data_IF_623749403075
#
_entry.id   IF_623749403075
#
_cell.length_a   1.000
_cell.length_b   1.000
_cell.length_c   1.000
_cell.angle_alpha   90.00
_cell.angle_beta   90.00
_cell.angle_gamma   90.00
#
_symmetry.space_group_name_H-M   'P 1'
#
loop_
_entity.id
_entity.type
_entity.pdbx_description
1 polymer ?
#
# COMPACT_ATOMS: atom_id res chain seq x y z
N UNK A 1 7.23 3.12 18.65
CA UNK A 1 7.46 1.87 16.95
C UNK A 1 6.39 2.65 16.33
N UNK A 2 7.14 2.86 14.88
CA UNK A 2 6.47 3.74 13.44
C UNK A 2 5.42 2.58 13.31
N UNK A 3 4.08 3.41 13.24
CA UNK A 3 2.98 2.73 13.03
C UNK A 3 2.84 2.43 11.32
N UNK A 4 2.34 1.80 10.45
CA UNK A 4 2.21 1.61 9.15
C UNK A 4 0.55 0.89 9.14
N UNK A 5 -0.28 1.62 8.33
CA UNK A 5 -1.73 1.05 8.10
C UNK A 5 -1.73 0.74 6.82
N UNK A 6 -2.58 0.15 6.21
CA UNK A 6 -3.38 -0.56 4.95
C UNK A 6 -4.45 0.37 4.66
N UNK A 7 -4.51 0.96 4.13
CA UNK A 7 -5.63 1.71 3.09
C UNK A 7 -6.05 0.94 1.93
N UNK A 8 -7.05 1.22 1.39
CA UNK A 8 -7.94 1.23 0.07
C UNK A 8 -8.67 0.17 0.11
N UNK A 9 -9.64 0.37 -1.37
CA UNK A 9 -10.95 -0.83 -1.10
C UNK A 9 -10.73 -1.57 -0.99
N UNK A 10 -12.00 -3.06 -0.44
CA UNK A 10 -12.00 -4.06 -0.26
C UNK A 10 -11.85 -4.84 -1.39
N UNK A 11 -11.45 -6.01 -1.13
CA UNK A 11 -10.65 -7.03 -2.24
C UNK A 11 -9.49 -6.41 -2.87
N UNK A 12 -8.85 -5.56 -2.80
CA UNK A 12 -7.72 -4.64 -3.57
C UNK A 12 -6.08 -5.73 -3.31
N UNK A 13 -6.40 -6.68 -2.10
CA UNK A 13 -5.36 -7.60 -1.75
C UNK A 13 -4.81 -6.96 -0.30
N UNK A 14 -5.39 -5.73 0.69
CA UNK A 14 -4.42 -5.41 1.45
C UNK A 14 -4.36 -6.92 3.03
N UNK A 15 -5.06 -7.85 3.16
CA UNK A 15 -4.68 -8.81 3.80
C UNK A 15 -3.87 -9.55 3.35
N UNK A 16 -4.29 -9.77 2.22
CA UNK A 16 -2.67 -10.50 1.48
C UNK A 16 -1.78 -10.53 1.62
N UNK A 17 -1.42 -8.37 1.17
CA UNK A 17 -0.24 -7.93 1.35
C UNK A 17 0.26 -8.15 3.23
N UNK A 18 -0.84 -7.61 3.91
CA UNK A 18 -0.60 -7.85 5.51
C UNK A 18 0.13 -9.52 5.50
N UNK A 19 -0.65 -10.81 5.34
CA UNK A 19 -0.18 -11.90 4.96
C UNK A 19 1.11 -12.30 4.85
N UNK A 20 1.53 -11.38 3.84
CA UNK A 20 2.82 -11.56 2.71
C UNK A 20 4.02 -10.90 3.85
N UNK A 21 3.50 -10.00 4.37
CA UNK A 21 4.59 -8.95 5.17
C UNK A 21 5.13 -10.07 6.56
N UNK A 22 4.28 -10.47 6.97
CA UNK A 22 3.75 -10.90 8.07
C UNK A 22 4.02 -12.31 8.25
N UNK A 23 4.22 -12.96 7.47
CA UNK A 23 4.48 -14.59 7.09
C UNK A 23 5.48 -15.05 7.00
N UNK A 24 6.33 -13.62 6.89
CA UNK A 24 7.75 -13.69 7.05
C UNK A 24 8.22 -14.42 8.46
N UNK A 25 6.96 -14.41 9.33
CA UNK A 25 7.02 -15.80 10.57
C UNK A 25 5.28 -15.19 11.25
N UNK A 26 4.72 -16.51 10.48
CA UNK A 26 3.54 -16.76 11.05
C UNK A 26 2.07 -16.59 10.20
N UNK A 27 1.36 -18.08 9.87
CA UNK A 27 0.18 -17.95 9.09
C UNK A 27 -1.34 -17.39 9.10
N UNK A 28 -1.50 -17.21 8.43
CA UNK A 28 -3.14 -16.48 8.17
C UNK A 28 -4.26 -17.49 7.30
N UNK A 29 -5.15 -17.59 7.92
CA UNK A 29 -6.44 -18.18 6.76
C UNK A 29 -7.54 -17.14 6.23
N UNK A 30 -8.21 -17.72 5.19
CA UNK A 30 -8.84 -16.73 3.83
C UNK A 30 -10.28 -17.20 5.01
N UNK A 31 -10.87 -15.78 5.19
CA UNK A 31 -12.59 -16.12 4.67
C UNK A 31 -13.05 -14.62 4.41
N UNK A 32 -14.22 -14.78 3.67
CA UNK A 32 -15.06 -13.38 3.06
C UNK A 32 -15.26 -12.72 4.23
N UNK A 33 -15.38 -11.18 4.42
CA UNK A 33 -15.28 -10.55 5.42
C UNK A 33 -14.38 -10.54 6.48
N UNK A 34 -13.05 -10.74 6.26
CA UNK A 34 -12.05 -10.93 7.04
C UNK A 34 -11.78 -9.80 8.00
N UNK A 35 -12.06 -8.38 7.84
CA UNK A 35 -11.64 -7.53 8.81
C UNK A 35 -13.45 -6.06 9.24
N UNK A 36 -13.74 -7.22 9.86
CA UNK A 36 -14.65 -6.30 10.51
C UNK A 36 -13.65 -5.59 12.16
N UNK A 37 -12.81 -6.89 12.63
CA UNK A 37 -11.92 -5.92 13.53
C UNK A 37 -10.61 -5.54 13.22
N UNK A 38 -9.92 -3.99 13.43
CA UNK A 38 -8.81 -4.18 12.87
C UNK A 38 -7.56 -4.95 13.67
N UNK A 39 -6.70 -5.46 12.19
CA UNK A 39 -5.49 -6.07 12.83
C UNK A 39 -4.39 -5.78 13.15
N UNK A 40 -3.72 -5.67 14.17
CA UNK A 40 -1.95 -4.97 13.92
C UNK A 40 -1.33 -6.23 14.53
N UNK A 41 -0.36 -6.37 13.59
CA UNK A 41 0.91 -7.22 13.67
C UNK A 41 2.22 -6.36 13.68
N UNK A 42 3.11 -6.66 14.34
CA UNK A 42 4.31 -6.55 14.37
C UNK A 42 5.03 -7.19 13.18
N UNK A 43 5.55 -5.82 11.98
CA UNK A 43 6.60 -6.54 10.87
C UNK A 43 7.76 -6.15 11.22
N UNK A 44 9.08 -6.73 10.61
CA UNK A 44 10.33 -6.48 10.38
C UNK A 44 11.04 -6.59 9.01
N UNK A 45 11.46 -5.77 8.53
CA UNK A 45 11.73 -5.71 7.27
C UNK A 45 13.61 -4.94 7.41
N UNK A 46 13.88 -6.10 6.90
CA UNK A 46 15.88 -6.33 7.39
C UNK A 46 15.09 -6.10 9.31
N UNK A 47 16.15 -5.37 9.69
CA UNK A 47 16.64 -5.17 10.64
C UNK A 47 15.34 -3.99 11.67
N UNK A 48 14.59 -3.51 10.98
CA UNK A 48 13.22 -1.96 11.28
C UNK A 48 12.30 -2.57 11.59
N UNK A 49 12.00 -2.58 12.79
CA UNK A 49 10.54 -3.41 13.54
C UNK A 49 9.14 -2.14 13.28
N UNK A 50 8.77 -2.81 12.54
CA UNK A 50 7.08 -1.60 12.95
C UNK A 50 6.00 -2.52 13.06
N UNK A 51 4.52 -1.28 13.45
CA UNK A 51 3.23 -2.10 13.49
C UNK A 51 2.70 -2.23 12.38
N UNK A 52 2.25 -3.35 11.74
CA UNK A 52 1.80 -2.73 10.54
C UNK A 52 -0.30 -3.88 10.97
N UNK A 53 -1.14 -2.29 10.47
CA UNK A 53 -2.53 -2.50 10.53
C UNK A 53 -2.98 -2.74 9.22
N UNK A 54 -4.43 -3.88 9.50
CA UNK A 54 -4.73 -4.21 8.34
C UNK A 54 -6.52 -3.72 8.59
N UNK A 55 -6.54 -2.26 8.01
CA UNK A 55 -7.67 -1.90 8.17
C UNK A 55 -9.13 -2.27 7.47
N UNK A 56 -10.23 -2.09 7.83
CA UNK A 56 -11.70 -2.07 7.14
C UNK A 56 -11.30 -1.69 5.64
N UNK A 57 -11.56 -2.23 4.77
CA UNK A 57 -11.49 -2.06 3.36
C UNK A 57 -12.72 -0.40 2.88
N UNK A 58 -12.05 0.11 2.27
CA UNK A 58 -13.44 1.25 1.74
C UNK A 58 -14.18 0.40 0.80
N UNK A 59 -15.72 0.72 0.89
CA UNK A 59 -16.30 0.22 -0.10
C UNK A 59 -17.44 1.60 -0.67
N UNK A 60 -17.83 1.63 -2.07
CA UNK A 60 -18.24 2.41 -2.39
C UNK A 60 -19.42 3.11 -2.14
N UNK A 61 -19.12 4.25 -2.17
CA UNK A 61 -20.23 5.32 -1.14
C UNK A 61 -20.56 3.99 -0.03
N UNK A 62 -19.52 4.62 0.95
CA UNK A 62 -20.05 4.23 2.80
C UNK A 62 -21.33 5.06 2.72
N UNK A 63 -22.72 4.46 3.03
CA UNK A 63 -23.34 5.50 3.84
C UNK A 63 -23.15 6.30 4.59
N UNK A 64 -23.08 7.62 4.96
CA UNK A 64 -22.88 8.64 6.26
C UNK A 64 -22.76 8.05 7.16
N UNK A 65 -23.79 7.18 7.32
CA UNK A 65 -24.35 6.69 8.79
C UNK A 65 -23.29 5.42 9.16
N UNK A 66 -22.73 4.90 8.13
CA UNK A 66 -21.67 4.06 8.35
C UNK A 66 -20.60 4.50 8.62
N UNK A 67 -20.11 5.22 8.09
CA UNK A 67 -18.82 6.18 8.25
C UNK A 67 -19.01 6.91 9.60
N UNK A 68 -19.65 7.06 10.25
CA UNK A 68 -19.65 7.40 12.22
C UNK A 68 -19.60 6.05 12.68
N UNK A 69 -20.20 4.82 12.22
CA UNK A 69 -20.08 3.48 12.62
C UNK A 69 -18.57 3.08 12.36
N UNK A 70 -17.62 3.21 11.35
CA UNK A 70 -16.04 2.90 11.29
C UNK A 70 -15.68 4.30 11.80
N UNK A 71 -15.67 5.48 12.76
CA UNK A 71 -14.67 6.15 12.76
C UNK A 71 -13.94 5.81 13.94
N UNK A 72 -14.62 4.87 14.56
CA UNK A 72 -13.45 4.35 15.66
C UNK A 72 -12.53 3.05 14.90
N UNK A 73 -12.73 2.34 13.87
CA UNK A 73 -11.82 1.11 13.21
C UNK A 73 -10.81 2.71 12.13
N UNK A 74 -11.03 3.74 12.15
CA UNK A 74 -10.56 4.60 11.23
C UNK A 74 -9.44 5.28 12.09
N UNK A 75 -9.66 5.36 13.94
CA UNK A 75 -8.66 6.30 14.25
C UNK A 75 -7.56 5.70 14.23
N UNK A 76 -7.33 4.29 13.97
CA UNK A 76 -6.03 3.33 13.27
C UNK A 76 -5.54 4.20 12.20
N UNK A 77 -6.35 4.62 11.37
CA UNK A 77 -5.51 5.77 10.59
C UNK A 77 -4.84 7.04 10.63
N UNK A 78 -5.92 7.48 11.59
CA UNK A 78 -5.43 8.91 11.99
C UNK A 78 -4.28 8.40 13.18
N UNK A 79 -3.90 7.72 13.59
CA UNK A 79 -3.10 7.12 14.57
C UNK A 79 -1.73 6.93 13.90
N UNK A 80 -1.78 6.06 12.29
CA UNK A 80 -0.29 5.42 11.80
C UNK A 80 0.52 6.72 11.39
N UNK A 81 1.72 6.18 11.18
CA UNK A 81 2.53 7.63 11.12
C UNK A 81 2.90 7.25 9.41
N UNK A 82 2.60 6.19 8.81
CA UNK A 82 2.60 5.53 7.38
C UNK A 82 1.33 5.10 6.84
N UNK A 83 0.65 5.73 5.51
CA UNK A 83 0.23 4.95 4.70
C UNK A 83 0.70 4.34 3.31
N UNK A 84 -0.04 3.00 3.64
CA UNK A 84 0.29 1.93 2.36
C UNK A 84 -1.44 2.03 1.79
N UNK A 85 -1.42 3.09 0.66
CA UNK A 85 -2.48 2.99 -0.05
C UNK A 85 -2.13 1.96 -1.20
N UNK A 86 -3.21 0.81 -0.97
CA UNK A 86 -3.60 -0.38 -2.00
C UNK A 86 -4.31 -0.33 -3.25
N UNK A 87 -3.98 -0.24 -3.85
CA UNK A 87 -4.94 -0.40 -5.14
C UNK A 87 -4.96 -1.42 -6.21
N UNK A 88 -6.23 -1.60 -6.76
CA UNK A 88 -5.94 -2.60 -7.74
C UNK A 88 -6.14 -2.48 -9.10
N UNK A 89 -4.88 -2.56 -9.82
CA UNK A 89 -4.44 -1.82 -10.87
C UNK A 89 -5.20 -2.20 -12.27
N UNK A 90 -5.90 -3.67 -11.72
CA UNK A 90 -6.83 -4.77 -12.99
C UNK A 90 -8.25 -4.53 -12.71
N UNK A 91 -8.35 -3.44 -11.75
CA UNK A 91 -9.59 -2.73 -12.24
C UNK A 91 -9.91 -1.86 -12.85
N UNK A 92 -10.97 -1.58 -13.90
CA UNK A 92 -11.09 -0.10 -14.92
C UNK A 92 -11.02 1.06 -14.01
N UNK A 93 -11.92 1.01 -13.38
CA UNK A 93 -12.45 2.15 -12.03
C UNK A 93 -11.11 2.37 -10.99
N UNK A 94 -9.72 1.87 -11.20
CA UNK A 94 -9.25 1.73 -10.16
C UNK A 94 -8.62 3.36 -9.38
N UNK A 95 -8.49 4.86 -10.67
CA UNK A 95 -8.39 5.95 -10.59
C UNK A 95 -9.51 6.51 -9.57
N UNK A 96 -10.28 6.12 -9.83
CA UNK A 96 -11.68 6.55 -9.15
C UNK A 96 -11.71 6.26 -7.46
N UNK A 97 -11.38 4.95 -7.78
CA UNK A 97 -11.10 4.54 -6.15
C UNK A 97 -10.16 5.07 -5.30
N UNK A 98 -9.12 5.54 -5.84
CA UNK A 98 -8.26 6.17 -5.37
C UNK A 98 -8.35 7.65 -4.99
N UNK A 99 -9.54 8.17 -6.00
CA UNK A 99 -10.08 9.44 -5.74
C UNK A 99 -11.17 9.17 -4.19
N UNK A 100 -11.70 8.27 -3.88
CA UNK A 100 -12.87 8.49 -3.19
C UNK A 100 -12.01 8.12 -2.00
N UNK A 101 -11.14 7.07 -1.55
CA UNK A 101 -9.81 6.44 -0.64
C UNK A 101 -9.55 8.16 0.07
N UNK A 102 -8.83 8.76 -1.07
CA UNK A 102 -8.07 10.10 -0.79
C UNK A 102 -9.08 11.07 -0.49
N UNK A 103 -10.36 10.89 -0.77
CA UNK A 103 -11.18 11.58 -0.34
C UNK A 103 -11.36 11.99 1.25
N UNK A 104 -11.77 10.39 1.25
CA UNK A 104 -12.46 9.59 2.88
C UNK A 104 -11.40 9.82 3.88
N UNK A 105 -9.88 9.71 3.54
CA UNK A 105 -8.70 10.11 4.27
C UNK A 105 -8.41 11.51 4.75
N UNK A 106 -8.68 12.73 3.50
CA UNK A 106 -9.48 14.12 3.93
C UNK A 106 -9.90 14.11 5.01
N UNK A 107 -11.18 13.37 4.87
CA UNK A 107 -12.77 13.99 6.35
C UNK A 107 -12.10 13.06 7.48
N UNK A 108 -11.40 12.48 7.07
CA UNK A 108 -10.33 11.68 8.62
C UNK A 108 -9.52 12.63 9.37
N UNK A 109 -9.36 13.85 8.70
CA UNK A 109 -7.57 14.04 9.03
C UNK A 109 -6.42 13.49 8.98
N UNK A 110 -6.69 12.78 8.05
CA UNK A 110 -5.15 11.68 7.25
C UNK A 110 -4.94 12.27 6.08
N UNK A 111 -4.91 13.25 5.27
CA UNK A 111 -4.51 13.30 4.26
C UNK A 111 -3.47 14.15 4.43
N UNK A 112 -2.61 14.72 5.24
CA UNK A 112 -1.00 15.14 5.39
C UNK A 112 0.15 14.17 6.02
N UNK A 113 -1.01 12.80 5.85
CA UNK A 113 0.57 11.85 6.21
C UNK A 113 1.37 11.85 5.19
N UNK A 114 2.23 10.56 5.15
CA UNK A 114 3.38 10.18 4.42
C UNK A 114 2.47 8.84 4.11
N UNK A 115 1.97 8.98 2.19
CA UNK A 115 1.74 7.64 1.64
C UNK A 115 2.72 7.17 0.42
N UNK A 116 2.47 5.69 0.62
CA UNK A 116 2.92 5.01 -0.56
C UNK A 116 1.75 4.36 -1.42
N UNK A 117 1.32 4.77 -2.45
CA UNK A 117 0.77 4.08 -3.00
C UNK A 117 1.58 2.74 -4.14
N UNK A 118 0.32 1.68 -3.78
CA UNK A 118 1.08 0.02 -3.72
C UNK A 118 -0.63 -0.29 -4.86
N UNK A 119 0.21 -0.51 -6.44
CA UNK A 119 -0.30 -0.88 -7.44
C UNK A 119 -0.48 -2.34 -7.27
N UNK A 120 -1.46 -3.19 -6.94
CA UNK A 120 -1.15 -4.27 -6.48
C UNK A 120 -2.28 -4.93 -7.74
N UNK A 121 -2.22 -6.44 -7.87
CA UNK A 121 -2.54 -7.64 -8.80
C UNK A 121 -2.27 -7.11 -10.42
N UNK A 122 -0.69 -6.43 -10.60
CA UNK A 122 -0.24 -6.69 -11.94
C UNK A 122 -0.10 -7.92 -12.86
N UNK A 123 -0.21 -9.02 -11.72
CA UNK A 123 -0.39 -10.56 -12.69
C UNK A 123 -1.60 -10.73 -13.07
N UNK A 124 -2.86 -9.81 -12.89
CA UNK A 124 -3.73 -9.62 -13.25
C UNK A 124 -4.71 -8.65 -14.48
N UNK A 125 -3.38 -7.59 -14.71
CA UNK A 125 -3.69 -6.47 -15.11
C UNK A 125 -3.57 -6.87 -17.06
N UNK A 126 -5.12 -6.64 -17.82
CA UNK A 126 -4.80 -6.57 -19.32
C UNK A 126 -5.10 -5.45 -19.44
N UNK A 127 -4.42 -5.21 -20.91
CA UNK A 127 -4.86 -3.91 -21.53
C UNK A 127 -4.99 -4.28 -23.16
N UNK A 128 -5.97 -3.32 -24.27
CA UNK A 128 -6.01 -3.55 -25.60
C UNK A 128 -4.62 -2.99 -26.65
N UNK A 129 -4.35 -3.79 -27.26
CA UNK A 129 -3.24 -2.83 -28.02
C UNK A 129 -3.66 -2.18 -28.75
N UNK A 130 -3.10 -1.29 -29.37
CA UNK A 130 -3.75 -0.32 -30.37
C UNK A 130 -2.95 -0.73 -31.56
N UNK A 131 -3.80 -1.45 -33.06
CA UNK A 131 -3.37 -1.27 -33.99
C UNK A 131 -2.68 0.10 -34.62
N UNK A 132 -1.71 0.03 -35.39
CA UNK A 132 -1.14 0.97 -35.72
C UNK A 132 -1.64 2.05 -36.83
N UNK A 133 -2.61 1.24 -37.57
CA UNK A 133 -3.39 1.62 -38.86
C UNK A 133 -4.77 2.58 -37.91
N UNK A 134 -5.17 2.36 -36.46
CA UNK A 134 -6.22 2.84 -35.87
C UNK A 134 -6.13 4.49 -35.18
N UNK A 135 -7.08 4.94 -36.09
CA UNK A 135 -6.45 6.40 -36.43
C UNK A 135 -7.46 6.77 -34.92
N UNK A 136 -7.91 6.04 -33.88
CA UNK A 136 -8.86 6.95 -33.13
C UNK A 136 -7.90 7.19 -31.64
N UNK A 137 -8.68 7.80 -30.81
CA UNK A 137 -7.80 8.55 -29.88
C UNK A 137 -7.41 7.46 -29.10
N UNK A 138 -6.12 7.19 -28.52
CA UNK A 138 -5.88 5.76 -27.75
C UNK A 138 -6.72 6.43 -26.46
N UNK A 139 -7.65 5.43 -25.89
CA UNK A 139 -8.19 5.45 -24.82
C UNK A 139 -7.37 4.88 -23.34
N UNK A 140 -8.14 4.83 -21.60
CA UNK A 140 -7.19 4.16 -20.64
C UNK A 140 -7.29 2.47 -20.89
N UNK A 141 -8.12 1.94 -21.73
CA UNK A 141 -7.61 0.47 -22.09
C UNK A 141 -6.41 -0.02 -23.31
N UNK A 142 -6.02 1.50 -23.65
CA UNK A 142 -4.93 1.03 -24.83
C UNK A 142 -3.98 1.10 -23.94
N UNK A 143 -3.71 1.09 -22.35
CA UNK A 143 -2.00 1.65 -21.72
C UNK A 143 -1.90 0.14 -21.63
N UNK A 144 -0.34 0.35 -21.63
CA UNK A 144 0.46 -1.05 -21.28
C UNK A 144 0.77 -0.91 -19.75
N UNK A 145 1.10 -1.51 -18.81
CA UNK A 145 1.51 -1.79 -17.34
C UNK A 145 3.02 -0.65 -17.60
N UNK A 146 3.77 -0.75 -18.71
CA UNK A 146 4.78 -0.25 -18.20
C UNK A 146 4.73 1.15 -18.68
N UNK A 147 3.55 1.98 -19.40
CA UNK A 147 2.85 3.16 -19.66
C UNK A 147 2.58 3.70 -18.47
N UNK A 148 1.40 2.73 -18.32
CA UNK A 148 1.04 3.19 -16.97
C UNK A 148 1.89 3.27 -15.13
N UNK A 149 2.71 2.38 -15.29
CA UNK A 149 4.29 2.83 -13.82
C UNK A 149 4.93 4.01 -14.41
N UNK A 150 5.08 4.34 -15.69
CA UNK A 150 5.71 5.72 -16.18
C UNK A 150 4.89 6.86 -15.69
N UNK A 151 4.23 6.97 -15.90
CA UNK A 151 3.09 7.71 -15.97
C UNK A 151 2.96 8.04 -14.33
N UNK A 152 2.82 6.89 -13.43
CA UNK A 152 2.48 7.13 -12.10
C UNK A 152 3.31 7.59 -11.41
N UNK A 153 4.45 7.03 -11.70
CA UNK A 153 6.27 7.88 -11.36
C UNK A 153 6.64 8.89 -11.50
N UNK A 154 6.04 9.11 -12.59
CA UNK A 154 6.53 11.09 -13.00
C UNK A 154 5.72 11.84 -12.23
N UNK A 155 4.58 11.39 -11.98
CA UNK A 155 3.49 11.94 -11.29
C UNK A 155 4.03 11.91 -9.19
N UNK A 156 3.87 10.82 -9.10
CA UNK A 156 4.30 10.80 -7.40
C UNK A 156 5.31 10.47 -7.30
N UNK A 157 6.57 10.41 -8.34
CA UNK A 157 7.80 10.16 -7.76
C UNK A 157 8.27 8.71 -7.73
N UNK A 158 9.05 8.57 -6.26
CA UNK A 158 9.45 7.63 -5.80
C UNK A 158 8.42 7.15 -4.63
N UNK A 159 7.10 7.78 -4.68
CA UNK A 159 5.94 7.21 -3.26
C UNK A 159 5.07 6.24 -4.20
N UNK A 160 5.47 5.66 -5.24
CA UNK A 160 4.64 4.19 -6.02
C UNK A 160 5.63 3.40 -6.05
N UNK A 161 4.56 2.27 -6.41
CA UNK A 161 5.51 0.82 -6.73
C UNK A 161 4.25 -0.17 -7.01
N UNK A 162 4.70 -1.22 -8.12
CA UNK A 162 3.64 -2.16 -8.71
C UNK A 162 3.84 -3.62 -8.15
N UNK A 163 3.24 -4.45 -7.54
CA UNK A 163 3.23 -5.58 -7.03
C UNK A 163 2.59 -6.38 -7.41
N UNK A 164 2.48 -7.70 -7.51
CA UNK A 164 1.56 -8.58 -7.11
C UNK A 164 1.87 -9.59 -6.01
N UNK A 165 1.03 -9.28 -5.07
CA UNK A 165 0.86 -9.77 -3.66
C UNK A 165 1.30 -11.40 -3.41
N UNK A 166 -0.11 -12.06 -4.41
CA UNK A 166 -0.33 -12.91 -4.98
C UNK A 166 0.67 -14.14 -5.71
N UNK A 167 1.20 -13.74 -6.55
CA UNK A 167 2.80 -14.14 -7.33
C UNK A 167 3.90 -14.07 -6.40
N UNK A 168 4.18 -13.11 -5.40
CA UNK A 168 5.12 -12.72 -5.13
C UNK A 168 6.00 -11.51 -5.87
N UNK A 169 5.16 -11.04 -6.84
CA UNK A 169 6.24 -10.26 -7.90
C UNK A 169 6.51 -8.69 -7.20
N UNK A 170 7.92 -8.38 -7.57
CA UNK A 170 8.52 -7.02 -7.54
C UNK A 170 8.19 -6.85 -5.68
N UNK A 171 8.47 -7.77 -4.46
CA UNK A 171 7.79 -7.59 -2.95
C UNK A 171 9.31 -6.54 -3.05
N UNK A 172 10.12 -7.25 -3.46
CA UNK A 172 11.69 -6.26 -2.68
C UNK A 172 11.78 -5.35 -3.15
N UNK A 173 11.35 -4.56 -4.10
CA UNK A 173 11.27 -3.38 -4.64
C UNK A 173 10.08 -2.27 -3.42
N UNK A 174 8.81 -3.46 -3.24
CA UNK A 174 8.42 -2.93 -2.15
C UNK A 174 8.81 -2.61 -0.92
N UNK A 175 9.48 -3.64 -0.61
CA UNK A 175 9.86 -3.85 0.65
C UNK A 175 11.13 -2.63 1.03
N UNK A 176 11.78 -2.62 0.31
CA UNK A 176 12.54 -1.51 0.19
C UNK A 176 12.38 0.00 0.29
N UNK A 177 11.29 0.36 -0.40
CA UNK A 177 10.53 1.27 -0.32
C UNK A 177 9.61 1.19 1.10
N UNK A 178 9.20 0.22 1.30
CA UNK A 178 8.45 0.60 3.04
C UNK A 178 9.98 1.07 4.00
N UNK A 179 10.66 0.06 4.04
CA UNK A 179 11.84 0.48 4.97
C UNK A 179 12.36 1.66 4.49
N UNK A 180 12.54 2.50 3.46
CA UNK A 180 13.26 3.64 3.10
C UNK A 180 12.39 4.42 3.94
N UNK A 181 11.12 4.82 3.85
CA UNK A 181 9.98 5.57 4.36
C UNK A 181 9.27 5.00 5.69
N UNK A 182 9.48 4.04 6.33
CA UNK A 182 9.51 3.87 7.55
C UNK A 182 10.75 4.05 8.57
N UNK A 183 11.82 4.38 8.32
CA UNK A 183 13.53 4.63 8.60
C UNK A 183 13.36 6.07 8.97
N UNK A 184 13.19 6.86 7.79
CA UNK A 184 12.79 8.25 7.81
C UNK A 184 11.92 8.55 8.54
N UNK A 185 10.89 8.20 9.00
CA UNK A 185 9.85 8.37 9.80
C UNK A 185 10.65 8.03 11.25
N UNK A 186 11.27 7.03 11.60
CA UNK A 186 12.05 6.38 12.41
C UNK A 186 12.93 7.53 13.33
N UNK A 187 13.85 7.81 12.34
CA UNK A 187 14.88 8.56 12.85
C UNK A 187 14.43 10.05 13.26
N UNK A 188 13.31 10.73 12.41
CA UNK A 188 12.58 12.16 13.21
C UNK A 188 11.89 11.79 13.95
N UNK A 189 11.33 10.62 14.71
CA UNK A 189 10.25 10.43 15.62
C UNK A 189 11.61 10.02 16.66
N UNK A 190 12.64 9.60 16.80
CA UNK A 190 13.66 8.92 17.92
C UNK A 190 14.54 9.34 17.65
N UNK A 191 15.18 10.31 17.53
CA UNK A 191 16.36 10.62 17.17
C UNK A 191 17.61 10.69 18.55
N UNK A 192 17.32 10.00 18.88
CA UNK A 192 18.45 9.33 20.39
C UNK A 192 18.51 8.10 19.57
N UNK A 193 17.91 7.46 18.92
CA UNK A 193 18.18 5.92 18.59
C UNK A 193 18.70 5.12 17.17
N UNK A 194 19.79 6.36 16.64
CA UNK A 194 20.43 6.32 15.89
C UNK A 194 21.75 5.06 15.98
N UNK A 195 21.52 4.65 16.72
CA UNK A 195 22.75 3.58 17.08
C UNK A 195 22.04 1.74 16.97
N UNK A 196 20.73 1.19 16.35
CA UNK A 196 20.56 0.58 16.32
C UNK A 196 20.66 -0.16 15.05
N UNK A 197 21.23 0.40 14.43
CA UNK A 197 20.42 -0.31 12.52
C UNK A 197 21.41 0.42 11.56
N UNK A 198 22.82 -0.11 12.21
CA UNK A 198 23.89 -0.16 11.07
C UNK A 198 23.56 -1.56 10.44
N UNK A 199 23.36 -2.16 9.23
CA UNK A 199 24.07 -3.04 8.96
C UNK A 199 25.11 -3.00 8.53
N UNK A 200 26.16 -3.74 9.55
CA UNK A 200 27.41 -4.31 8.98
C UNK A 200 27.53 -5.13 7.34
N UNK A 201 27.89 -4.53 6.60
CA UNK A 201 28.40 -5.22 5.58
C UNK A 201 29.68 -5.99 5.95
N UNK A 202 29.09 -7.64 6.17
CA UNK A 202 30.77 -8.43 6.40
C UNK A 202 31.08 -8.59 5.32
N UNK A 203 32.24 -7.29 4.39
CA UNK A 203 33.24 -7.37 3.66
C UNK A 203 34.46 -6.93 4.35
N UNK A 204 34.84 -7.84 5.10
CA UNK A 204 35.93 -7.98 5.86
C UNK A 204 36.58 -8.78 6.91
N UNK A 205 36.80 -9.78 5.86
CA UNK A 205 37.58 -11.37 6.78
C UNK A 205 38.73 -11.83 5.75
N UNK A 206 39.60 -10.97 5.17
CA UNK A 206 40.89 -11.44 4.72
C UNK A 206 41.44 -11.61 5.09
#
# INVERSE_FOLDING_TARGET
MVRVALVGYTNVGKSTLMNVLSKSDVFAENKLFATLDTTVRKVIIDNLPFLLTDTVGFIRKLPHDLVESFKSTLDEVREADLLLHVVDISHPGFEEQIEVVNKTLAELDAASKPMVLVFNKIDAFTYVEKEADDLTPPTKENQSLAELEQSWMARMGSDCVFISARNLSNLNAFKQLVYERVKAIHVTRFPYNDFLFQTYESDDLE
#
